data_IF_130203418220
#
_entry.id   IF_130203418220
#
_cell.length_a   1.000
_cell.length_b   1.000
_cell.length_c   1.000
_cell.angle_alpha   90.00
_cell.angle_beta   90.00
_cell.angle_gamma   90.00
#
_symmetry.space_group_name_H-M   'P 1'
#
loop_
_entity.id
_entity.type
_entity.pdbx_description
1 polymer ?
#
# COMPACT_ATOMS: atom_id res chain seq x y z
N UNK A 1 -19.59 31.00 3.63
CA UNK A 1 -18.16 30.62 3.90
C UNK A 1 -18.04 29.37 4.65
N UNK A 2 -17.17 28.58 4.58
CA UNK A 2 -17.05 27.64 5.50
C UNK A 2 -15.74 27.74 5.88
N UNK A 3 -15.68 28.44 7.32
CA UNK A 3 -14.11 28.60 8.34
C UNK A 3 -13.06 27.35 7.93
N UNK A 4 -12.08 28.06 7.43
CA UNK A 4 -11.18 26.82 7.57
C UNK A 4 -10.78 26.86 8.99
N UNK A 5 -10.75 25.52 9.31
CA UNK A 5 -10.17 24.77 10.58
C UNK A 5 -9.71 26.08 11.20
N UNK A 6 -9.74 26.20 12.64
CA UNK A 6 -8.56 27.52 13.32
C UNK A 6 -6.97 26.22 13.73
N UNK A 7 -6.80 25.75 13.04
CA UNK A 7 -5.72 24.55 12.89
C UNK A 7 -4.42 25.06 12.82
N UNK A 8 -3.96 25.13 13.60
CA UNK A 8 -2.13 25.73 13.40
C UNK A 8 -1.47 24.55 14.10
N UNK A 9 -0.19 24.89 13.10
CA UNK A 9 0.83 23.85 13.22
C UNK A 9 2.38 24.60 13.10
N UNK A 10 3.13 23.89 14.41
CA UNK A 10 4.49 24.82 14.51
C UNK A 10 5.27 23.90 13.95
N UNK A 11 5.79 23.85 12.89
CA UNK A 11 7.02 23.69 12.28
C UNK A 11 7.92 24.23 11.87
N UNK A 12 9.34 23.83 11.93
CA UNK A 12 10.52 24.82 11.10
C UNK A 12 10.82 26.25 12.19
N UNK A 13 10.49 25.90 13.65
CA UNK A 13 10.16 27.17 14.41
C UNK A 13 9.22 28.37 14.11
N UNK A 14 7.98 28.28 13.33
CA UNK A 14 7.22 29.38 12.87
C UNK A 14 5.95 28.20 13.10
N UNK A 15 4.82 28.56 13.36
CA UNK A 15 3.31 28.63 13.41
C UNK A 15 2.54 28.29 12.36
N UNK A 16 2.38 27.57 11.07
CA UNK A 16 1.59 28.01 10.53
C UNK A 16 -0.05 27.42 10.69
N UNK A 17 -1.19 28.57 9.67
CA UNK A 17 -2.41 27.72 9.79
C UNK A 17 -2.28 26.65 8.43
N UNK A 18 -3.09 25.23 8.97
CA UNK A 18 -3.04 23.89 8.94
C UNK A 18 -3.98 23.34 8.13
N UNK A 19 -4.10 22.35 7.41
CA UNK A 19 -5.82 21.32 7.22
C UNK A 19 -4.75 19.81 7.11
N UNK A 20 -5.44 19.53 8.12
CA UNK A 20 -5.23 18.33 8.53
C UNK A 20 -5.11 16.84 7.21
N UNK A 21 -3.97 16.04 7.64
CA UNK A 21 -4.09 14.60 6.37
C UNK A 21 -4.27 13.54 7.35
N UNK A 22 -5.32 12.98 6.44
CA UNK A 22 -4.72 11.02 7.55
C UNK A 22 -4.96 10.61 8.64
N UNK A 23 -5.72 11.62 9.36
CA UNK A 23 -6.22 11.65 10.94
C UNK A 23 -5.05 11.82 11.73
N UNK A 24 -4.77 12.95 11.22
CA UNK A 24 -2.94 13.46 11.94
C UNK A 24 -1.88 12.74 11.98
N UNK A 25 -1.73 12.38 10.42
CA UNK A 25 -0.64 11.84 9.76
C UNK A 25 0.40 12.50 9.57
N UNK A 26 -0.55 13.44 8.41
CA UNK A 26 0.31 14.50 8.44
C UNK A 26 -0.64 15.86 7.96
N UNK A 27 0.20 16.89 7.82
CA UNK A 27 0.02 18.10 7.79
C UNK A 27 -0.38 19.24 6.23
N UNK A 28 -0.89 19.33 5.59
CA UNK A 28 -0.60 20.72 4.34
C UNK A 28 -0.26 22.39 5.20
N UNK A 29 0.36 23.24 5.40
CA UNK A 29 0.74 24.08 6.35
C UNK A 29 0.45 25.11 4.85
N UNK A 30 0.17 26.46 5.17
CA UNK A 30 -0.06 27.48 4.36
C UNK A 30 0.63 28.71 4.83
N UNK A 31 1.19 29.18 4.18
CA UNK A 31 1.75 30.70 4.55
C UNK A 31 1.23 31.95 3.53
N UNK A 32 1.25 32.86 3.62
CA UNK A 32 1.01 34.34 2.67
C UNK A 32 2.24 34.47 2.17
N UNK A 33 3.41 34.20 2.66
CA UNK A 33 4.88 34.65 1.97
C UNK A 33 5.51 33.66 1.61
N UNK A 34 6.44 33.68 0.18
CA UNK A 34 7.36 32.77 0.46
C UNK A 34 8.60 32.37 1.38
N UNK A 35 8.26 31.02 1.91
CA UNK A 35 9.28 30.19 2.91
C UNK A 35 9.56 28.83 2.26
N UNK A 36 10.78 28.77 2.44
CA UNK A 36 12.02 27.48 2.50
C UNK A 36 11.03 26.73 2.33
N UNK A 37 11.14 25.57 1.00
CA UNK A 37 10.66 24.28 0.74
C UNK A 37 8.72 24.57 0.96
N UNK A 38 8.06 25.42 1.07
CA UNK A 38 7.36 25.63 0.48
C UNK A 38 7.04 26.13 -1.32
N UNK A 39 5.75 25.33 -1.83
CA UNK A 39 5.21 25.45 -3.02
C UNK A 39 4.59 26.63 -3.65
N UNK A 40 4.55 27.36 -4.44
CA UNK A 40 3.74 28.01 -5.00
C UNK A 40 2.48 27.24 -5.29
N UNK A 41 1.33 27.54 -4.76
CA UNK A 41 0.26 26.65 -5.05
C UNK A 41 -1.65 26.92 -4.43
N UNK A 42 -1.83 28.55 -5.59
CA UNK A 42 -2.73 29.12 -5.17
C UNK A 42 -4.05 28.72 -5.30
N UNK A 43 -5.11 28.53 -4.60
CA UNK A 43 -6.04 27.95 -4.40
C UNK A 43 -7.51 29.07 -4.81
N UNK A 44 -8.52 28.87 -5.30
CA UNK A 44 -9.53 30.05 -5.70
C UNK A 44 -10.07 30.48 -4.25
N UNK A 45 -10.27 32.00 -4.23
CA UNK A 45 -10.48 32.22 -2.57
C UNK A 45 -9.66 32.25 -1.63
N UNK A 46 -8.13 31.40 -1.46
CA UNK A 46 -7.06 31.71 -0.43
C UNK A 46 -6.41 33.11 -0.99
N UNK A 47 -5.80 34.01 0.60
CA UNK A 47 -4.84 34.15 0.64
C UNK A 47 -3.46 33.96 0.52
N UNK A 48 -3.47 32.53 0.77
CA UNK A 48 -2.32 31.53 1.57
C UNK A 48 -2.05 31.10 -0.24
N UNK A 49 -0.89 31.68 -0.82
CA UNK A 49 -0.10 30.47 -1.90
C UNK A 49 0.45 29.54 -1.95
N UNK A 50 1.14 30.43 -0.47
CA UNK A 50 2.52 28.84 -0.12
C UNK A 50 1.75 27.73 0.16
N UNK A 51 2.52 26.79 0.33
CA UNK A 51 2.12 25.49 0.92
C UNK A 51 3.29 24.53 0.94
N UNK A 52 3.14 23.63 2.04
CA UNK A 52 4.02 22.04 2.00
C UNK A 52 2.98 21.47 2.71
N UNK A 53 3.22 20.01 2.48
CA UNK A 53 3.33 18.60 3.41
C UNK A 53 3.98 18.73 4.32
N UNK A 54 3.57 18.38 5.34
CA UNK A 54 4.64 17.34 6.63
C UNK A 54 4.29 16.46 6.77
N UNK A 55 5.14 15.24 7.33
CA UNK A 55 4.71 14.22 8.30
C UNK A 55 4.66 14.76 9.83
N UNK A 56 3.82 13.96 10.39
CA UNK A 56 3.16 14.22 12.02
C UNK A 56 4.59 14.28 12.88
N UNK A 57 6.01 13.76 12.36
CA UNK A 57 7.15 13.38 13.20
C UNK A 57 8.30 14.50 13.29
N UNK A 58 7.41 15.64 12.40
CA UNK A 58 8.54 17.00 11.40
C UNK A 58 8.14 17.96 12.66
N UNK A 59 6.45 17.98 12.91
CA UNK A 59 5.58 18.47 13.42
C UNK A 59 5.80 18.99 15.30
N UNK A 60 5.98 20.36 15.46
CA UNK A 60 6.69 20.62 17.15
C UNK A 60 5.19 20.60 18.07
N UNK A 61 4.25 20.85 17.60
CA UNK A 61 2.89 21.23 17.78
C UNK A 61 1.58 21.75 16.91
N UNK A 62 0.35 20.91 17.56
CA UNK A 62 -0.71 21.45 16.76
C UNK A 62 -1.74 21.99 17.94
N UNK A 63 -2.54 22.91 17.32
CA UNK A 63 -3.50 23.72 17.99
C UNK A 63 -4.69 24.08 17.28
N UNK A 64 -5.42 23.65 17.94
CA UNK A 64 -6.92 24.05 17.52
C UNK A 64 -7.57 22.56 16.67
N UNK A 65 -6.85 21.53 17.12
CA UNK A 65 -6.99 20.25 16.67
C UNK A 65 -8.38 19.95 17.39
N UNK A 66 -9.44 18.86 16.69
CA UNK A 66 -10.50 17.75 17.56
C UNK A 66 -9.72 16.62 18.20
N UNK A 67 -10.60 16.10 18.68
CA UNK A 67 -10.17 15.14 19.43
C UNK A 67 -10.49 13.79 17.76
N UNK A 68 -9.46 13.30 17.93
CA UNK A 68 -9.30 11.95 16.87
C UNK A 68 -10.57 10.89 16.99
N UNK A 69 -11.12 10.50 16.02
CA UNK A 69 -11.77 9.54 16.55
C UNK A 69 -11.22 7.98 16.53
N UNK A 70 -10.57 7.71 16.26
CA UNK A 70 -9.55 6.14 15.99
C UNK A 70 -7.97 6.83 16.74
N UNK A 71 -7.47 5.66 17.30
CA UNK A 71 -6.01 5.40 17.41
C UNK A 71 -5.14 5.58 16.56
N UNK A 72 -4.32 6.60 16.98
CA UNK A 72 -3.31 6.83 15.67
C UNK A 72 -2.54 5.78 15.33
N UNK A 73 -2.05 5.80 14.23
CA UNK A 73 -0.97 4.82 13.97
C UNK A 73 0.77 5.32 14.99
N UNK A 74 1.31 3.91 15.11
CA UNK A 74 2.00 4.70 15.83
C UNK A 74 3.23 5.03 15.54
N UNK A 75 3.87 5.98 15.27
CA UNK A 75 5.24 6.77 14.47
C UNK A 75 6.56 6.16 14.77
N UNK A 76 7.34 6.46 14.14
CA UNK A 76 8.57 5.88 13.78
C UNK A 76 9.55 6.46 15.55
N UNK A 77 9.65 5.17 16.16
CA UNK A 77 10.74 5.81 17.44
C UNK A 77 11.83 5.62 17.39
N UNK A 78 12.69 6.43 17.64
CA UNK A 78 14.31 6.44 17.49
C UNK A 78 15.24 6.15 19.27
N UNK A 79 15.60 5.15 19.39
CA UNK A 79 16.27 4.95 20.65
C UNK A 79 17.03 6.19 21.23
N UNK A 80 16.96 6.78 22.30
CA UNK A 80 17.13 7.73 23.04
C UNK A 80 19.05 7.93 23.07
N UNK A 81 19.74 8.31 22.14
CA UNK A 81 21.32 8.45 22.10
C UNK A 81 21.98 9.88 22.26
N UNK A 82 23.22 10.08 22.71
CA UNK A 82 23.67 11.84 22.50
C UNK A 82 23.98 11.77 21.38
N UNK A 83 24.77 11.19 20.57
CA UNK A 83 25.50 11.10 19.07
C UNK A 83 24.55 10.24 17.94
N UNK A 84 23.76 9.96 18.41
CA UNK A 84 22.92 9.16 17.12
C UNK A 84 21.39 10.00 16.90
N UNK A 85 20.97 10.36 16.01
CA UNK A 85 19.80 11.02 15.82
C UNK A 85 19.46 10.75 14.23
N UNK A 86 17.94 11.49 13.48
CA UNK A 86 17.38 11.31 12.67
C UNK A 86 18.46 11.17 11.34
N UNK A 87 18.86 12.16 11.69
CA UNK A 87 20.04 11.61 10.03
C UNK A 87 20.78 10.79 10.28
N UNK A 88 21.87 10.12 10.99
CA UNK A 88 22.08 9.21 10.82
C UNK A 88 21.46 7.66 10.63
N UNK A 89 20.51 7.73 11.34
CA UNK A 89 19.23 6.69 11.23
C UNK A 89 19.07 6.46 9.77
N UNK A 90 18.70 7.89 8.95
CA UNK A 90 18.41 8.50 7.32
C UNK A 90 19.53 7.44 6.56
N UNK A 91 20.96 7.79 7.12
CA UNK A 91 21.79 7.91 6.02
C UNK A 91 22.42 6.42 6.13
N UNK A 92 22.46 5.41 7.70
CA UNK A 92 22.56 4.40 7.71
C UNK A 92 21.33 3.53 6.86
N UNK A 93 19.75 3.65 6.83
CA UNK A 93 19.08 2.57 6.26
C UNK A 93 18.64 3.27 4.65
N UNK A 94 19.92 4.22 4.20
CA UNK A 94 19.97 3.91 2.89
C UNK A 94 20.81 3.08 2.35
N UNK A 95 21.84 2.46 3.38
CA UNK A 95 23.01 2.03 2.91
C UNK A 95 23.00 0.31 3.04
N UNK A 96 22.44 -1.10 1.60
CA UNK A 96 22.08 -1.79 1.87
C UNK A 96 23.68 -2.74 3.08
N UNK A 97 24.98 -2.22 3.33
CA UNK A 97 25.61 -2.72 3.91
C UNK A 97 25.17 -2.81 5.54
N UNK A 98 24.17 -1.87 5.95
CA UNK A 98 23.94 -1.65 7.34
C UNK A 98 22.33 -2.26 7.62
N UNK A 99 21.79 -3.27 6.44
CA UNK A 99 20.67 -4.07 6.82
C UNK A 99 20.78 -4.89 8.35
N UNK A 100 22.32 -5.13 8.94
CA UNK A 100 21.92 -5.86 10.12
C UNK A 100 22.20 -4.69 11.30
N UNK A 101 22.15 -3.78 10.85
CA UNK A 101 22.42 -2.59 12.14
C UNK A 101 21.46 -2.57 13.11
N UNK A 102 21.98 -2.28 14.31
CA UNK A 102 20.58 -2.52 15.53
C UNK A 102 20.09 -1.26 15.40
N UNK A 103 20.51 0.03 15.05
CA UNK A 103 20.12 0.82 15.44
C UNK A 103 18.79 1.37 14.52
N UNK A 104 19.23 0.84 12.94
CA UNK A 104 18.03 0.71 11.91
C UNK A 104 17.12 -0.54 11.89
N UNK A 105 17.72 -1.70 12.86
CA UNK A 105 16.77 -2.78 12.66
C UNK A 105 15.58 -2.15 14.09
N UNK A 106 16.52 -1.12 15.07
CA UNK A 106 15.14 -0.98 16.49
C UNK A 106 14.21 0.20 15.81
N UNK A 107 14.43 1.26 15.02
CA UNK A 107 13.58 2.09 14.64
C UNK A 107 12.92 1.62 13.46
N UNK A 108 13.62 0.44 12.51
CA UNK A 108 12.21 -0.18 11.95
C UNK A 108 11.28 -0.87 12.26
N UNK A 109 11.67 -1.46 13.52
CA UNK A 109 10.73 -2.50 14.55
C UNK A 109 9.58 -1.60 14.98
N UNK A 110 9.71 -0.36 14.98
CA UNK A 110 8.62 0.75 15.68
C UNK A 110 7.39 1.12 14.67
N UNK A 111 7.90 0.92 13.54
CA UNK A 111 6.19 0.92 12.46
C UNK A 111 6.25 -0.55 12.23
N UNK A 112 5.13 -1.02 13.29
CA UNK A 112 3.87 -2.04 13.19
C UNK A 112 2.94 -2.02 12.49
N UNK A 113 2.19 -3.27 11.73
CA UNK A 113 0.86 -3.52 11.49
C UNK A 113 0.41 -3.54 11.96
N UNK A 114 -0.77 -3.63 12.22
CA UNK A 114 -2.20 -4.03 13.75
C UNK A 114 -3.27 -4.37 12.54
N UNK A 115 -4.00 -5.51 13.05
CA UNK A 115 -5.36 -5.19 12.37
C UNK A 115 -6.32 -4.16 12.12
N UNK A 116 -6.39 -3.73 10.83
CA UNK A 116 -7.16 -2.70 11.19
C UNK A 116 -6.28 -1.22 10.93
N UNK A 117 -4.81 -1.28 10.22
CA UNK A 117 -4.17 -0.37 10.00
C UNK A 117 -4.17 -0.38 8.41
N UNK A 118 -4.48 1.12 8.55
CA UNK A 118 -4.74 1.33 7.10
C UNK A 118 -3.57 1.35 6.28
N UNK A 119 -3.27 0.34 5.25
CA UNK A 119 -2.54 0.41 4.16
C UNK A 119 -2.74 0.97 2.69
N UNK A 120 -1.67 1.60 1.95
CA UNK A 120 -1.22 2.24 0.90
C UNK A 120 -0.34 1.27 -0.08
N UNK A 121 -0.62 1.07 -1.13
CA UNK A 121 0.24 0.78 -2.77
C UNK A 121 0.12 1.87 -3.40
N UNK A 122 0.93 2.94 -3.69
CA UNK A 122 1.36 3.58 -5.40
C UNK A 122 0.82 2.39 -6.28
N UNK A 123 0.53 3.28 -7.07
CA UNK A 123 -0.02 2.34 -8.57
C UNK A 123 0.09 3.69 -9.94
N UNK A 124 0.40 2.61 -10.83
CA UNK A 124 0.21 3.74 -12.31
C UNK A 124 -1.07 3.59 -13.06
N UNK A 125 -1.31 4.46 -13.75
CA UNK A 125 -2.71 3.81 -14.32
C UNK A 125 -3.08 2.60 -14.52
N UNK A 126 -1.88 1.88 -15.21
CA UNK A 126 -1.98 0.30 -15.66
C UNK A 126 -2.64 -0.73 -14.91
N UNK A 127 -1.67 -0.51 -13.82
CA UNK A 127 -2.24 -0.80 -12.42
C UNK A 127 -3.26 -0.79 -11.83
N UNK A 128 -3.36 0.21 -11.83
CA UNK A 128 -5.07 1.18 -11.47
C UNK A 128 -6.32 -0.20 -12.10
N UNK A 129 -5.89 -0.48 -13.44
CA UNK A 129 -6.83 -0.95 -14.12
C UNK A 129 -7.14 -2.05 -14.18
N UNK A 130 -5.31 -2.87 -13.59
CA UNK A 130 -5.85 -4.37 -13.23
C UNK A 130 -6.49 -4.47 -11.64
N UNK A 131 -6.49 -3.55 -10.87
CA UNK A 131 -7.13 -3.53 -9.83
C UNK A 131 -8.88 -3.32 -10.15
N UNK A 132 -8.67 -2.61 -10.73
CA UNK A 132 -10.48 -2.45 -11.21
C UNK A 132 -10.94 -3.66 -11.94
N UNK A 133 -10.13 -4.22 -12.42
CA UNK A 133 -10.51 -5.55 -12.99
C UNK A 133 -10.49 -7.02 -12.06
N UNK A 134 -9.82 -7.04 -10.71
CA UNK A 134 -9.56 -7.75 -9.43
C UNK A 134 -8.56 -8.16 -9.13
N UNK A 135 -7.26 -7.50 -9.49
CA UNK A 135 -6.06 -7.83 -8.79
C UNK A 135 -6.20 -7.39 -7.24
N UNK A 136 -5.92 -8.49 -6.91
CA UNK A 136 -5.85 -8.45 -5.22
C UNK A 136 -4.82 -7.51 -4.83
N UNK A 137 -4.59 -6.83 -3.29
CA UNK A 137 -3.09 -6.48 -2.84
C UNK A 137 -2.30 -7.03 -2.55
N UNK A 138 -1.07 -6.91 -3.02
CA UNK A 138 0.26 -7.43 -3.22
C UNK A 138 1.40 -7.48 -3.29
N UNK A 139 2.59 -7.70 -3.35
CA UNK A 139 4.29 -7.04 -3.51
C UNK A 139 4.06 -5.71 -1.56
N UNK A 140 4.95 -4.69 -2.61
CA UNK A 140 5.44 -3.50 -1.63
C UNK A 140 4.23 -2.70 -1.24
N UNK A 141 4.28 -2.32 -0.36
CA UNK A 141 2.98 -1.64 0.58
C UNK A 141 3.59 -0.73 1.63
N UNK A 142 2.93 0.41 1.93
CA UNK A 142 3.18 1.20 3.13
C UNK A 142 1.83 1.49 3.85
N UNK A 143 2.06 1.85 5.22
CA UNK A 143 0.81 2.51 6.20
C UNK A 143 0.76 3.96 5.79
N UNK A 144 -0.63 4.03 4.94
CA UNK A 144 -1.00 5.40 4.94
C UNK A 144 -0.36 6.66 5.87
N UNK A 145 0.13 6.22 7.39
CA UNK A 145 0.59 6.81 8.08
C UNK A 145 1.85 7.37 7.77
N UNK A 146 2.57 6.41 7.36
CA UNK A 146 4.38 7.02 7.08
C UNK A 146 4.54 7.60 5.50
N UNK A 147 3.22 7.57 4.46
CA UNK A 147 3.56 8.44 3.58
C UNK A 147 1.93 9.41 3.34
N UNK A 148 1.52 9.38 4.35
CA UNK A 148 0.79 10.56 4.45
C UNK A 148 0.92 12.05 3.73
N UNK A 149 2.07 12.90 3.47
CA UNK A 149 2.69 13.63 3.41
C UNK A 149 3.16 14.00 1.72
N UNK A 150 2.77 12.62 1.20
CA UNK A 150 4.05 12.31 -0.10
C UNK A 150 2.37 12.45 -0.79
N UNK A 151 2.18 13.62 -1.33
CA UNK A 151 0.57 14.02 -1.52
C UNK A 151 0.73 14.14 -3.36
N UNK A 152 1.91 14.72 -4.05
CA UNK A 152 1.78 14.92 -5.42
C UNK A 152 2.62 13.62 -6.36
N UNK A 153 2.19 14.03 -7.40
CA UNK A 153 2.80 12.69 -8.16
C UNK A 153 4.79 12.72 -8.26
N UNK A 154 5.18 14.15 -7.83
CA UNK A 154 6.35 13.99 -7.68
C UNK A 154 7.65 13.78 -6.51
N UNK A 155 6.42 13.88 -5.39
CA UNK A 155 6.82 13.11 -3.70
C UNK A 155 6.46 11.63 -3.74
N UNK A 156 5.21 10.91 -4.38
CA UNK A 156 5.11 9.51 -4.67
C UNK A 156 5.91 8.79 -5.35
N UNK A 157 6.68 9.57 -6.21
CA UNK A 157 7.69 8.74 -7.30
C UNK A 157 8.49 8.02 -6.58
N UNK A 158 8.73 8.02 -5.40
CA UNK A 158 9.67 7.06 -4.93
C UNK A 158 9.43 5.90 -4.33
N UNK A 159 7.57 6.10 -3.76
CA UNK A 159 7.09 4.90 -3.53
C UNK A 159 6.53 3.99 -4.59
N UNK A 160 6.68 4.08 -5.81
CA UNK A 160 6.21 3.42 -7.01
C UNK A 160 6.89 2.28 -7.32
N UNK A 161 6.20 1.26 -7.85
CA UNK A 161 7.16 0.05 -7.90
C UNK A 161 7.01 -0.77 -9.24
N UNK A 162 6.39 0.43 -10.14
CA UNK A 162 6.44 0.10 -11.48
C UNK A 162 8.09 0.99 -12.16
N UNK A 163 8.06 0.31 -13.14
CA UNK A 163 9.53 0.41 -14.11
C UNK A 163 9.50 1.85 -14.52
N UNK A 164 10.77 2.48 -15.29
CA UNK A 164 10.73 3.77 -15.64
C UNK A 164 10.09 4.24 -17.01
N UNK A 165 9.52 3.52 -17.65
CA UNK A 165 8.82 3.37 -18.27
C UNK A 165 7.45 4.29 -18.21
N UNK A 166 7.01 4.15 -17.17
CA UNK A 166 5.65 4.97 -16.32
C UNK A 166 6.18 6.33 -15.79
N UNK A 167 7.33 6.46 -16.02
CA UNK A 167 7.76 7.87 -15.31
C UNK A 167 7.23 9.38 -16.52
N UNK A 168 7.18 9.14 -17.82
CA UNK A 168 6.88 10.27 -18.97
C UNK A 168 5.36 11.09 -18.36
N UNK A 169 5.12 11.71 -17.88
CA UNK A 169 4.04 12.91 -17.79
C UNK A 169 2.96 12.82 -17.09
N UNK A 170 2.85 11.71 -16.19
CA UNK A 170 1.87 11.47 -15.50
C UNK A 170 1.34 12.57 -14.44
N UNK A 171 0.55 13.64 -14.92
CA UNK A 171 -0.23 14.90 -13.90
C UNK A 171 -0.62 14.05 -12.66
N UNK A 172 -1.04 12.86 -12.97
CA UNK A 172 -1.79 12.22 -11.56
C UNK A 172 -1.28 10.86 -11.40
N UNK A 173 -0.91 10.72 -10.14
CA UNK A 173 -0.96 9.40 -9.32
C UNK A 173 -1.76 9.05 -8.54
N UNK A 174 -1.44 7.26 -8.93
CA UNK A 174 -3.25 6.11 -8.19
C UNK A 174 -2.79 6.13 -7.08
N UNK A 175 -3.23 5.37 -6.07
CA UNK A 175 -3.23 4.61 -5.10
C UNK A 175 -4.64 3.65 -4.82
N UNK A 176 -4.31 2.49 -4.19
CA UNK A 176 -5.15 1.43 -3.59
C UNK A 176 -4.48 1.92 -2.36
N UNK A 177 -5.77 1.97 -1.13
CA UNK A 177 -6.12 2.30 -0.05
C UNK A 177 -6.63 1.02 0.89
N UNK A 178 -6.38 0.20 1.49
CA UNK A 178 -6.99 -1.15 2.63
C UNK A 178 -7.00 -0.96 3.94
N UNK A 179 -7.67 -1.82 4.65
CA UNK A 179 -7.05 -2.07 6.38
C UNK A 179 -6.29 -3.37 6.05
N UNK A 180 -5.26 -3.36 6.67
CA UNK A 180 -4.82 -4.68 7.25
C UNK A 180 -5.87 -6.07 7.77
N UNK A 181 -6.05 -7.16 7.24
CA UNK A 181 -6.80 -8.16 7.87
C UNK A 181 -5.82 -8.75 9.14
N UNK A 182 -4.69 -9.17 8.81
CA UNK A 182 -4.00 -9.40 10.11
C UNK A 182 -2.70 -9.05 9.87
N UNK A 183 -1.71 -8.34 10.94
CA UNK A 183 -0.53 -7.85 10.56
C UNK A 183 0.64 -9.45 9.98
N UNK A 184 0.27 -10.71 10.41
CA UNK A 184 0.48 -11.63 9.91
C UNK A 184 0.58 -12.00 8.42
N UNK A 185 0.20 -10.77 7.60
CA UNK A 185 -0.03 -10.66 5.88
C UNK A 185 1.31 -10.11 5.70
N UNK A 186 2.04 -9.31 6.53
CA UNK A 186 3.15 -8.38 5.97
C UNK A 186 4.42 -8.63 6.61
N UNK A 187 5.55 -8.96 5.89
CA UNK A 187 6.57 -8.46 6.19
C UNK A 187 7.72 -7.16 6.08
N UNK A 188 8.54 -7.41 7.02
CA UNK A 188 9.61 -6.17 6.70
C UNK A 188 10.54 -7.05 5.25
N UNK A 189 10.95 -6.14 4.02
CA UNK A 189 12.24 -6.64 3.34
C UNK A 189 13.31 -6.34 3.57
N UNK A 190 13.33 -7.20 4.95
CA UNK A 190 14.89 -7.34 5.29
C UNK A 190 15.57 -8.48 6.30
N UNK A 191 16.56 -8.72 6.65
CA UNK A 191 17.57 -10.42 6.66
C UNK A 191 17.40 -11.11 5.77
N UNK A 192 17.86 -12.13 6.11
CA UNK A 192 18.20 -13.50 5.10
C UNK A 192 17.53 -13.68 4.66
N UNK A 193 15.58 -13.77 4.91
CA UNK A 193 14.56 -14.17 3.93
C UNK A 193 14.48 -13.72 2.48
N UNK A 194 15.21 -12.57 2.81
CA UNK A 194 15.23 -11.65 1.76
C UNK A 194 16.28 -11.13 1.03
N UNK A 195 17.51 -11.93 1.25
CA UNK A 195 18.87 -11.35 0.56
C UNK A 195 19.01 -11.96 -0.93
N UNK A 196 17.94 -13.08 -1.48
CA UNK A 196 17.66 -13.16 -2.54
C UNK A 196 16.84 -11.71 -3.34
N UNK A 197 16.07 -10.95 -2.80
CA UNK A 197 15.85 -10.04 -3.45
C UNK A 197 16.55 -8.54 -3.28
N UNK A 198 17.40 -8.57 -2.69
CA UNK A 198 18.72 -7.50 -2.78
C UNK A 198 19.86 -7.90 -3.46
N UNK A 199 19.71 -9.47 -3.78
CA UNK A 199 20.99 -9.91 -5.02
C UNK A 199 20.49 -9.77 -6.56
N UNK A 200 19.15 -9.18 -6.83
CA UNK A 200 18.31 -9.53 -7.94
C UNK A 200 19.27 -7.66 -8.56
N UNK A 201 20.14 -8.06 -9.83
CA UNK A 201 20.64 -7.20 -10.39
C UNK A 201 19.59 -6.18 -11.41
N UNK A 202 20.11 -4.68 -11.57
CA UNK A 202 19.26 -3.78 -12.07
C UNK A 202 18.46 -4.16 -13.64
N UNK A 203 19.09 -5.63 -14.17
CA UNK A 203 18.59 -6.23 -15.22
C UNK A 203 17.26 -7.20 -15.07
N UNK A 204 17.01 -7.47 -14.05
CA UNK A 204 16.46 -8.45 -13.40
C UNK A 204 15.74 -7.70 -12.90
N UNK A 205 14.95 -6.50 -12.23
CA UNK A 205 14.59 -6.14 -11.95
C UNK A 205 13.73 -4.67 -12.03
N UNK A 206 12.39 -4.46 -11.87
CA UNK A 206 11.57 -3.25 -12.12
C UNK A 206 11.82 -2.31 -10.26
N UNK A 207 11.50 -1.05 -10.91
CA UNK A 207 11.54 -0.16 -10.11
C UNK A 207 12.88 0.12 -9.07
N UNK A 208 12.88 0.75 -8.15
CA UNK A 208 14.18 1.04 -6.83
C UNK A 208 14.66 -0.53 -6.40
N UNK A 209 16.23 -0.24 -6.25
CA UNK A 209 16.65 -1.76 -5.69
C UNK A 209 15.87 -1.46 -4.34
N UNK A 210 15.97 -3.35 -3.48
CA UNK A 210 15.91 -3.71 -2.28
C UNK A 210 16.85 -3.36 -1.43
N UNK A 211 17.13 -2.44 -0.40
CA UNK A 211 18.05 -2.27 0.23
C UNK A 211 18.42 -2.93 1.47
N UNK A 212 16.92 -4.03 2.01
CA UNK A 212 17.68 -4.95 2.93
C UNK A 212 17.44 -4.57 4.42
N UNK A 213 17.51 -2.84 4.27
CA UNK A 213 17.27 -2.65 5.54
C UNK A 213 15.77 -1.88 6.23
N UNK A 214 14.76 -2.57 5.39
CA UNK A 214 13.07 -2.22 5.59
C UNK A 214 12.72 -0.88 5.27
N UNK A 215 13.72 0.00 4.62
CA UNK A 215 13.18 1.49 4.25
C UNK A 215 13.35 1.31 2.53
N UNK A 216 12.33 2.37 2.13
CA UNK A 216 12.73 2.99 0.71
C UNK A 216 13.27 3.21 0.61
N UNK A 217 14.25 3.65 -0.65
CA UNK A 217 15.16 4.17 -1.09
C UNK A 217 15.23 6.10 -1.23
N UNK A 218 15.06 6.76 -0.51
CA UNK A 218 14.50 8.03 -0.76
C UNK A 218 15.92 8.77 -0.08
N UNK A 219 16.02 10.12 -0.97
CA UNK A 219 17.01 10.95 -0.23
C UNK A 219 16.55 11.97 1.03
N UNK A 220 15.38 11.74 1.01
CA UNK A 220 14.78 13.23 1.67
C UNK A 220 13.93 12.12 3.17
N UNK A 221 13.31 11.46 2.77
CA UNK A 221 12.04 10.77 3.33
C UNK A 221 12.09 9.27 4.26
N UNK A 222 12.41 9.12 5.51
CA UNK A 222 12.73 8.02 6.10
C UNK A 222 11.36 6.65 6.44
N UNK A 223 10.91 5.97 5.36
CA UNK A 223 9.73 5.21 4.69
C UNK A 223 10.21 4.27 5.09
N UNK A 224 9.32 3.15 5.95
CA UNK A 224 9.43 2.04 6.34
C UNK A 224 8.70 1.30 5.18
N UNK A 225 9.05 0.03 4.43
CA UNK A 225 8.46 -0.44 3.44
C UNK A 225 8.39 -2.14 3.47
N UNK A 226 6.80 -2.30 3.55
CA UNK A 226 6.56 -3.74 3.80
C UNK A 226 5.71 -4.10 2.54
N UNK A 227 6.26 -5.89 2.67
CA UNK A 227 5.80 -6.60 1.75
C UNK A 227 4.36 -7.28 1.80
N UNK A 228 3.55 -7.87 1.46
CA UNK A 228 2.67 -8.76 1.79
C UNK A 228 3.35 -10.14 1.70
N UNK A 229 3.07 -11.06 2.43
CA UNK A 229 3.90 -11.88 3.16
C UNK A 229 4.01 -12.88 2.03
N UNK A 230 5.08 -13.45 1.58
CA UNK A 230 5.58 -14.60 0.51
C UNK A 230 5.00 -13.52 -0.85
N UNK A 231 5.14 -12.41 -0.97
CA UNK A 231 4.53 -11.76 -1.85
C UNK A 231 3.31 -12.22 -2.62
N UNK A 232 2.12 -12.88 -1.38
CA UNK A 232 1.07 -13.30 -1.75
C UNK A 232 -0.09 -12.18 -2.22
N UNK A 233 -1.12 -12.43 -2.98
CA UNK A 233 -2.46 -11.75 -2.76
C UNK A 233 -3.20 -11.98 -1.88
N UNK A 234 -3.93 -10.50 -1.35
CA UNK A 234 -4.41 -10.36 0.19
C UNK A 234 -5.83 -10.27 -0.31
N UNK A 235 -7.02 -11.02 0.38
CA UNK A 235 -8.47 -10.68 0.00
C UNK A 235 -8.28 -9.54 0.07
N UNK A 236 -9.41 -8.80 -0.95
CA UNK A 236 -9.89 -7.25 -0.99
C UNK A 236 -11.05 -7.01 0.39
N UNK A 237 -10.36 -6.29 1.43
CA UNK A 237 -10.96 -6.11 2.47
C UNK A 237 -12.06 -5.42 1.52
N UNK A 238 -13.56 -5.10 2.61
CA UNK A 238 -14.60 -4.16 2.35
C UNK A 238 -14.14 -2.93 2.75
N UNK A 239 -14.59 -2.04 1.69
CA UNK A 239 -14.32 -0.50 1.99
C UNK A 239 -12.78 0.11 1.57
N UNK A 240 -12.35 -0.59 0.85
CA UNK A 240 -10.59 -0.11 0.14
C UNK A 240 -11.45 0.52 -1.08
N UNK A 241 -10.49 1.46 -1.16
CA UNK A 241 -10.54 2.88 -2.07
C UNK A 241 -9.38 2.86 -2.97
N UNK A 242 -9.61 2.91 -3.99
CA UNK A 242 -9.02 3.78 -5.25
C UNK A 242 -8.72 5.29 -4.80
N UNK A 243 -7.89 6.32 -5.20
CA UNK A 243 -7.42 7.07 -4.75
C UNK A 243 -6.58 7.51 -6.35
N UNK A 244 -6.61 9.21 -6.43
CA UNK A 244 -5.86 9.60 -7.01
C UNK A 244 -5.68 11.07 -6.75
N UNK A 245 -3.98 11.30 -6.88
CA UNK A 245 -3.23 12.29 -6.83
C UNK A 245 -2.85 12.91 -7.81
N UNK A 246 -4.03 14.45 -7.76
CA UNK A 246 -3.06 15.50 -9.10
C UNK A 246 -2.05 16.12 -8.92
N UNK A 247 -1.69 17.25 -9.56
CA UNK A 247 -0.10 17.86 -9.18
C UNK A 247 -0.54 18.73 -7.94
N UNK A 248 -1.96 19.00 -7.33
CA UNK A 248 -2.26 19.76 -6.13
C UNK A 248 -2.17 18.85 -5.40
N UNK A 249 -2.06 17.44 -5.38
CA UNK A 249 -1.96 16.64 -3.70
C UNK A 249 -3.14 16.93 -3.22
N UNK A 250 -4.05 16.89 -3.81
CA UNK A 250 -5.95 16.82 -2.93
C UNK A 250 -6.05 15.31 -3.33
N UNK A 251 -6.28 14.72 -2.30
CA UNK A 251 -6.87 13.46 -2.35
C UNK A 251 -8.19 13.24 -3.01
N UNK A 252 -8.44 12.32 -4.24
CA UNK A 252 -9.98 12.11 -4.95
C UNK A 252 -9.95 10.63 -5.09
N UNK A 253 -10.91 10.37 -3.99
CA UNK A 253 -11.31 9.17 -3.60
C UNK A 253 -12.13 8.49 -5.35
N UNK A 254 -11.43 7.34 -5.90
CA UNK A 254 -12.45 7.64 -7.45
C UNK A 254 -13.52 6.58 -7.27
N UNK A 255 -13.06 5.42 -6.60
CA UNK A 255 -14.22 4.00 -5.89
C UNK A 255 -13.98 3.52 -4.78
N UNK A 256 -14.82 2.82 -4.23
CA UNK A 256 -15.01 2.43 -3.27
C UNK A 256 -15.33 1.00 -3.32
N UNK A 257 -14.75 -0.36 -2.81
CA UNK A 257 -14.86 -1.24 -2.88
C UNK A 257 -16.39 -2.11 -2.18
N UNK A 258 -17.18 -2.65 -2.79
CA UNK A 258 -18.65 -3.73 -2.59
C UNK A 258 -18.38 -4.63 -2.42
N UNK A 259 -17.92 -5.11 -1.66
CA UNK A 259 -17.22 -6.87 -1.42
C UNK A 259 -18.30 -7.65 -1.46
N UNK A 260 -20.00 -7.27 -1.24
CA UNK A 260 -20.93 -8.14 -1.52
C UNK A 260 -21.52 -8.25 -3.12
N UNK A 261 -21.19 -7.30 -4.04
CA UNK A 261 -21.19 -7.18 -5.36
C UNK A 261 -20.06 -7.83 -5.87
N UNK A 262 -18.65 -7.85 -5.45
CA UNK A 262 -18.09 -7.80 -5.78
C UNK A 262 -17.39 -7.19 -7.21
N UNK A 263 -17.43 -5.39 -7.12
CA UNK A 263 -16.97 -4.14 -7.45
C UNK A 263 -16.78 -3.22 -7.07
N UNK A 264 -16.45 -2.22 -7.79
CA UNK A 264 -16.21 -0.85 -7.12
C UNK A 264 -17.31 0.08 -7.98
N UNK A 265 -17.86 0.70 -6.67
CA UNK A 265 -18.51 2.06 -6.73
C UNK A 265 -17.94 3.39 -6.90
N UNK A 266 -18.47 3.58 -7.93
CA UNK A 266 -17.43 5.16 -8.54
C UNK A 266 -18.25 6.09 -7.73
N UNK A 267 -16.69 7.05 -6.49
CA UNK A 267 -17.32 7.87 -5.77
C UNK A 267 -17.26 9.70 -6.14
N UNK A 268 -16.18 9.51 -7.15
CA UNK A 268 -15.67 10.46 -7.74
C UNK A 268 -16.87 11.71 -8.55
N UNK A 269 -16.95 13.16 -8.24
CA UNK A 269 -17.52 13.61 -9.03
C UNK A 269 -17.44 14.05 -10.54
N UNK A 270 -18.76 14.73 -11.24
CA UNK A 270 -18.04 15.24 -12.42
C UNK A 270 -16.45 15.85 -12.97
N UNK A 271 -16.22 16.88 -12.02
CA UNK A 271 -15.22 17.35 -11.95
C UNK A 271 -13.87 17.09 -11.94
N UNK A 272 -14.01 15.66 -11.55
CA UNK A 272 -12.95 14.56 -11.25
C UNK A 272 -12.73 13.52 -12.18
N UNK A 273 -13.47 13.28 -13.26
CA UNK A 273 -13.30 12.27 -14.26
C UNK A 273 -12.28 12.27 -14.82
N UNK A 274 -12.12 13.28 -15.41
CA UNK A 274 -10.60 13.59 -16.09
C UNK A 274 -9.53 12.65 -15.59
N UNK A 275 -9.37 12.50 -14.36
CA UNK A 275 -8.44 11.71 -13.71
C UNK A 275 -8.56 10.52 -14.23
N UNK A 276 -9.70 9.78 -15.09
CA UNK A 276 -9.24 8.75 -14.77
C UNK A 276 -9.17 8.29 -16.45
N UNK A 277 -9.15 9.40 -17.19
CA UNK A 277 -9.05 9.52 -18.63
C UNK A 277 -7.92 8.24 -19.51
N UNK A 278 -6.64 8.68 -18.35
CA UNK A 278 -5.35 7.90 -18.69
C UNK A 278 -5.43 6.45 -18.23
N UNK A 279 -6.50 6.02 -17.60
CA UNK A 279 -6.65 4.58 -17.21
C UNK A 279 -7.06 3.27 -18.53
N UNK A 280 -6.23 2.55 -18.48
CA UNK A 280 -6.49 1.89 -19.55
C UNK A 280 -7.98 1.16 -19.36
N UNK A 281 -8.83 1.16 -20.32
CA UNK A 281 -9.73 0.33 -20.58
C UNK A 281 -10.43 0.56 -19.44
N UNK A 282 -10.65 1.97 -18.71
CA UNK A 282 -11.89 1.88 -18.34
C UNK A 282 -12.37 3.40 -18.72
N UNK A 283 -14.14 3.56 -18.44
CA UNK A 283 -14.47 4.35 -18.74
C UNK A 283 -14.64 5.61 -17.89
N UNK A 284 -14.00 7.16 -18.08
CA UNK A 284 -14.78 8.01 -16.82
C UNK A 284 -15.93 8.34 -16.08
N UNK A 285 -17.25 7.47 -16.85
CA UNK A 285 -18.71 7.63 -16.94
C UNK A 285 -18.69 6.63 -16.34
N UNK A 286 -18.23 5.49 -16.01
CA UNK A 286 -18.39 3.89 -15.67
C UNK A 286 -18.62 4.17 -14.05
N UNK A 287 -20.03 4.23 -13.57
CA UNK A 287 -20.32 3.97 -12.28
C UNK A 287 -19.94 2.90 -11.29
N UNK A 288 -20.29 2.14 -11.69
CA UNK A 288 -19.65 0.48 -11.35
C UNK A 288 -18.95 0.03 -12.29
N UNK A 289 -17.99 -1.44 -11.29
CA UNK A 289 -17.19 -2.03 -12.44
C UNK A 289 -17.10 -3.32 -11.42
N UNK A 290 -17.25 -4.19 -12.29
CA UNK A 290 -17.28 -5.71 -11.66
C UNK A 290 -16.02 -6.38 -11.27
N UNK A 291 -15.65 -7.36 -10.69
CA UNK A 291 -13.95 -7.41 -10.60
C UNK A 291 -14.11 -8.99 -11.72
N UNK A 292 -15.18 -9.32 -12.18
CA UNK A 292 -14.88 -10.41 -12.99
C UNK A 292 -15.27 -11.43 -11.55
N UNK A 293 -15.67 -12.82 -12.45
CA UNK A 293 -16.02 -14.24 -11.56
C UNK A 293 -14.78 -15.28 -11.89
N UNK A 294 -13.58 -14.58 -11.93
CA UNK A 294 -12.45 -15.79 -12.36
C UNK A 294 -12.02 -16.23 -10.83
N UNK A 295 -12.18 -17.50 -10.76
CA UNK A 295 -11.74 -18.04 -9.81
C UNK A 295 -10.23 -17.97 -8.95
N UNK A 296 -10.61 -17.06 -7.85
CA UNK A 296 -8.98 -16.42 -7.13
C UNK A 296 -8.72 -18.10 -6.24
N UNK A 297 -7.37 -17.55 -6.53
CA UNK A 297 -6.90 -18.64 -5.62
C UNK A 297 -6.75 -18.45 -3.79
N UNK A 298 -6.66 -16.99 -3.90
CA UNK A 298 -6.39 -16.71 -2.62
C UNK A 298 -8.07 -15.77 -2.19
N UNK A 299 -8.26 -16.27 -0.50
CA UNK A 299 -9.76 -16.07 -0.61
C UNK A 299 -9.67 -16.24 1.19
N UNK A 300 -10.42 -14.98 1.88
CA UNK A 300 -10.95 -15.22 3.22
C UNK A 300 -12.09 -16.37 3.19
N UNK A 301 -11.80 -17.14 4.15
CA UNK A 301 -12.59 -18.49 4.49
C UNK A 301 -13.18 -18.21 6.16
N UNK A 302 -14.09 -18.15 6.26
CA UNK A 302 -14.67 -18.25 7.74
C UNK A 302 -15.35 -19.18 8.31
N UNK A 303 -15.65 -19.50 9.66
CA UNK A 303 -16.66 -20.57 10.21
C UNK A 303 -17.44 -20.06 10.77
N UNK A 304 -19.19 -20.42 10.53
CA UNK A 304 -20.03 -19.71 11.03
C UNK A 304 -20.90 -21.11 11.33
N UNK A 305 -21.29 -20.88 12.86
CA UNK A 305 -22.74 -21.99 13.17
C UNK A 305 -22.18 -23.54 12.70
N UNK A 306 -21.41 -23.82 12.67
CA UNK A 306 -20.33 -25.86 12.07
C UNK A 306 -20.28 -25.69 10.89
N UNK A 307 -20.20 -24.34 9.95
CA UNK A 307 -20.70 -23.96 8.15
C UNK A 307 -19.15 -23.41 7.83
N UNK A 308 -18.38 -23.81 6.77
CA UNK A 308 -17.40 -23.18 6.46
C UNK A 308 -18.23 -22.16 5.32
N UNK A 309 -17.85 -20.91 5.11
CA UNK A 309 -18.36 -19.89 4.14
C UNK A 309 -17.19 -18.78 3.98
N UNK A 310 -17.54 -18.33 2.61
CA UNK A 310 -16.43 -17.12 2.33
C UNK A 310 -16.79 -15.95 3.04
N UNK A 311 -15.20 -15.10 3.65
CA UNK A 311 -15.55 -14.43 4.67
C UNK A 311 -14.72 -12.98 4.06
N UNK A 312 -15.57 -11.97 4.53
CA UNK A 312 -14.71 -10.49 4.09
C UNK A 312 -14.29 -9.81 5.45
N UNK A 313 -13.16 -9.29 5.31
CA UNK A 313 -12.81 -8.47 6.38
C UNK A 313 -13.65 -6.82 6.17
N UNK A 314 -14.38 -6.28 7.56
CA UNK A 314 -15.03 -5.27 6.97
C UNK A 314 -14.11 -4.38 8.51
N UNK A 315 -13.34 -4.02 8.17
CA UNK A 315 -12.32 -3.38 8.90
C UNK A 315 -12.72 -2.03 9.40
N UNK A 316 -12.92 -1.05 10.74
CA UNK A 316 -11.61 -1.95 11.55
C UNK A 316 -13.13 -2.49 12.40
N UNK A 317 -14.01 -3.15 12.06
CA UNK A 317 -15.11 -3.38 12.57
C UNK A 317 -14.73 -4.85 12.92
N UNK A 318 -15.23 -6.18 12.06
CA UNK A 318 -15.09 -7.68 12.52
C UNK A 318 -15.22 -8.27 11.04
N UNK A 319 -14.94 -9.73 11.35
CA UNK A 319 -14.53 -10.33 10.12
C UNK A 319 -16.48 -11.28 9.86
N UNK A 320 -16.87 -11.21 8.79
CA UNK A 320 -17.93 -11.66 8.13
C UNK A 320 -18.35 -12.39 7.18
N UNK A 321 -19.12 -13.55 7.12
CA UNK A 321 -19.92 -13.92 6.05
C UNK A 321 -19.67 -13.24 4.76
N UNK A 322 -19.30 -13.20 3.62
CA UNK A 322 -19.74 -12.83 2.67
C UNK A 322 -21.43 -13.12 2.07
N UNK A 323 -22.13 -11.86 1.99
CA UNK A 323 -23.76 -12.62 2.09
C UNK A 323 -23.90 -11.21 0.80
N UNK A 324 -24.85 -11.22 0.33
CA UNK A 324 -25.17 -10.47 -0.64
C UNK A 324 -26.46 -9.60 -0.13
N UNK A 325 -27.07 -9.96 1.29
CA UNK A 325 -27.45 -8.92 1.95
C UNK A 325 -27.40 -8.57 3.06
N UNK A 326 -27.92 -7.09 3.58
CA UNK A 326 -27.24 -6.52 4.80
C UNK A 326 -27.79 -7.64 6.32
N UNK A 327 -29.29 -8.59 6.27
CA UNK A 327 -29.57 -9.02 7.26
C UNK A 327 -28.85 -10.46 7.52
N UNK A 328 -28.21 -11.04 6.11
CA UNK A 328 -27.28 -11.95 6.71
C UNK A 328 -25.58 -11.84 6.39
N UNK A 329 -25.17 -11.01 6.78
CA UNK A 329 -23.96 -10.27 8.02
C UNK A 329 -23.99 -10.74 9.20
N UNK A 330 -23.35 -12.19 8.97
CA UNK A 330 -23.10 -12.73 10.45
C UNK A 330 -21.74 -12.88 10.30
N UNK A 331 -21.73 -12.16 11.73
CA UNK A 331 -19.83 -12.27 12.22
C UNK A 331 -19.11 -14.12 12.05
N UNK A 332 -18.35 -14.18 11.79
CA UNK A 332 -17.83 -15.46 11.91
C UNK A 332 -16.87 -15.92 13.12
N UNK A 333 -17.07 -16.68 13.81
CA UNK A 333 -16.11 -17.95 14.83
C UNK A 333 -14.49 -18.25 14.72
N UNK A 334 -14.39 -17.79 13.41
CA UNK A 334 -12.95 -17.91 13.17
C UNK A 334 -12.82 -17.86 11.83
N UNK A 335 -12.20 -17.43 11.30
CA UNK A 335 -11.07 -17.10 9.85
C UNK A 335 -9.71 -17.32 9.32
N UNK A 336 -9.74 -17.92 8.09
CA UNK A 336 -8.58 -18.08 7.31
C UNK A 336 -8.03 -17.61 6.34
N UNK A 337 -6.85 -17.25 5.93
CA UNK A 337 -6.49 -17.07 4.59
C UNK A 337 -6.09 -18.10 3.62
N UNK A 338 -7.26 -18.12 3.00
CA UNK A 338 -6.69 -19.69 2.03
C UNK A 338 -6.14 -19.61 0.82
N UNK A 339 -4.60 -19.85 0.28
CA UNK A 339 -4.51 -19.75 -0.65
C UNK A 339 -4.13 -21.40 -0.97
N UNK A 340 -3.23 -21.06 -2.41
CA UNK A 340 -2.86 -22.19 -2.80
C UNK A 340 -1.22 -22.55 -3.70
N UNK A 341 -0.48 -22.98 -2.32
CA UNK A 341 1.00 -22.80 -2.88
C UNK A 341 1.14 -24.40 -4.03
N UNK A 342 2.00 -24.49 -4.64
CA UNK A 342 3.18 -25.17 -5.45
C UNK A 342 4.55 -24.80 -5.52
N UNK A 343 5.23 -25.94 -6.10
CA UNK A 343 6.62 -26.22 -6.46
C UNK A 343 6.11 -26.08 -7.90
N UNK A 344 7.58 -25.55 -8.54
CA UNK A 344 8.45 -25.52 -10.09
C UNK A 344 9.29 -25.80 -9.87
N UNK A 345 10.09 -26.60 -11.07
CA UNK A 345 11.37 -26.67 -10.83
C UNK A 345 12.22 -26.38 -9.58
N UNK A 346 12.05 -26.94 -8.50
CA UNK A 346 12.61 -26.94 -7.44
C UNK A 346 11.97 -25.68 -6.83
N UNK A 347 11.39 -24.33 -7.05
CA UNK A 347 11.04 -23.00 -6.69
C UNK A 347 9.87 -22.91 -6.08
N UNK A 348 9.87 -22.64 -4.80
CA UNK A 348 8.23 -22.79 -4.25
C UNK A 348 7.89 -21.01 -4.27
N UNK A 349 6.03 -21.62 -4.91
CA UNK A 349 5.08 -20.75 -5.83
C UNK A 349 4.15 -20.78 -5.23
N UNK A 350 3.50 -19.35 -5.44
CA UNK A 350 2.02 -19.49 -5.03
C UNK A 350 1.30 -19.38 -6.77
N UNK A 351 -0.16 -20.37 -6.57
CA UNK A 351 -0.84 -20.34 -8.06
C UNK A 351 -1.56 -19.10 -8.02
N UNK A 352 -2.00 -19.05 -8.58
CA UNK A 352 -2.51 -17.30 -8.87
C UNK A 352 -3.67 -17.42 -9.21
N UNK A 353 -3.53 -18.10 -10.43
CA UNK A 353 -4.74 -18.96 -11.42
C UNK A 353 -4.68 -20.07 -12.15
N UNK A 354 -5.85 -20.56 -12.86
CA UNK A 354 -5.47 -21.63 -13.67
C UNK A 354 -6.32 -21.42 -15.16
N UNK A 355 -5.79 -21.61 -16.18
CA UNK A 355 -6.33 -21.38 -17.42
C UNK A 355 -5.89 -22.34 -18.80
N UNK A 356 -7.11 -23.38 -18.67
CA UNK A 356 -6.48 -24.20 -19.85
C UNK A 356 -5.19 -25.28 -19.87
N UNK A 357 -5.01 -25.59 -18.37
CA UNK A 357 -3.93 -26.70 -17.81
C UNK A 357 -3.05 -26.01 -17.58
N UNK A 358 -2.35 -24.80 -17.73
CA UNK A 358 -1.54 -23.51 -17.44
C UNK A 358 -1.63 -23.17 -16.19
N UNK A 359 -0.63 -22.81 -15.10
CA UNK A 359 -1.01 -22.13 -13.84
C UNK A 359 0.03 -21.26 -13.94
N UNK A 360 -0.96 -20.06 -13.46
CA UNK A 360 0.25 -18.89 -13.38
C UNK A 360 0.61 -18.55 -12.10
N UNK A 361 2.19 -18.64 -12.05
CA UNK A 361 2.61 -18.73 -10.35
C UNK A 361 3.09 -17.41 -10.41
N UNK A 362 3.20 -17.52 -8.80
CA UNK A 362 4.32 -16.37 -8.19
C UNK A 362 5.22 -16.95 -7.75
N UNK A 363 6.80 -16.55 -7.66
CA UNK A 363 7.75 -16.73 -6.79
C UNK A 363 7.09 -16.01 -5.64
N UNK A 364 7.65 -16.81 -4.31
CA UNK A 364 7.37 -16.73 -2.86
C UNK A 364 8.44 -16.19 -2.36
N UNK A 365 9.88 -16.49 -3.01
CA UNK A 365 11.46 -16.36 -2.52
C UNK A 365 12.10 -15.43 -3.83
N UNK A 366 11.89 -14.66 -4.41
CA UNK A 366 12.78 -14.13 -5.91
C UNK A 366 13.96 -14.11 -5.43
N UNK A 367 14.88 -14.98 -6.25
CA UNK A 367 16.11 -14.83 -6.41
C UNK A 367 16.68 -14.87 -7.90
N UNK A 368 18.20 -14.51 -7.56
CA UNK A 368 18.48 -15.04 -9.26
C UNK A 368 18.47 -16.13 -10.04
N UNK A 369 18.52 -17.14 -8.65
CA UNK A 369 18.70 -18.75 -9.33
C UNK A 369 17.19 -19.63 -9.62
N UNK A 370 16.41 -18.73 -9.05
CA UNK A 370 15.08 -19.02 -8.68
C UNK A 370 14.32 -18.23 -10.34
N UNK A 371 14.35 -16.69 -10.62
CA UNK A 371 14.25 -16.14 -11.81
C UNK A 371 15.10 -17.01 -12.84
N UNK A 372 16.06 -17.40 -13.02
CA UNK A 372 16.99 -17.77 -14.01
C UNK A 372 15.87 -18.94 -14.25
N UNK A 373 15.49 -19.86 -13.30
CA UNK A 373 15.24 -21.69 -13.24
C UNK A 373 14.13 -21.55 -14.29
N UNK A 374 12.70 -20.62 -13.29
CA UNK A 374 11.81 -20.43 -13.96
C UNK A 374 11.47 -19.78 -14.69
N UNK A 375 11.90 -18.81 -15.66
CA UNK A 375 12.58 -17.86 -16.40
C UNK A 375 11.11 -16.96 -16.11
N UNK A 376 11.11 -16.06 -14.76
CA UNK A 376 10.15 -15.28 -14.45
C UNK A 376 10.19 -14.40 -14.35
N UNK A 377 9.10 -13.21 -15.11
CA UNK A 377 9.18 -12.13 -15.19
C UNK A 377 9.26 -11.43 -14.26
N UNK A 378 9.95 -10.19 -14.17
CA UNK A 378 9.42 -8.96 -13.15
C UNK A 378 8.21 -8.22 -13.26
N UNK A 379 7.11 -8.43 -12.77
CA UNK A 379 5.67 -7.86 -13.07
C UNK A 379 5.64 -6.28 -12.85
N UNK A 380 6.35 -5.87 -11.72
CA UNK A 380 6.52 -4.67 -10.26
C UNK A 380 7.89 -5.15 -9.43
N UNK A 381 7.86 -3.76 -8.84
CA UNK A 381 9.18 -4.50 -7.51
C UNK A 381 8.76 -5.76 -6.86
N UNK A 382 9.79 -6.56 -6.90
CA UNK A 382 9.82 -7.76 -5.98
C UNK A 382 8.89 -8.51 -6.18
N UNK A 383 7.71 -8.43 -7.36
CA UNK A 383 6.87 -9.60 -8.19
C UNK A 383 7.21 -10.03 -9.57
N UNK A 384 7.83 -11.85 -8.97
CA UNK A 384 8.15 -12.09 -10.23
C UNK A 384 6.65 -13.63 -10.69
N UNK A 385 6.49 -13.16 -11.90
CA UNK A 385 5.48 -14.21 -12.22
C UNK A 385 6.18 -15.19 -13.45
N UNK A 386 5.57 -16.19 -13.93
CA UNK A 386 5.73 -17.29 -14.60
C UNK A 386 3.82 -17.44 -15.26
N UNK A 387 4.31 -18.68 -16.29
CA UNK A 387 3.33 -19.49 -16.64
C UNK A 387 4.37 -20.96 -16.74
N UNK A 388 2.92 -21.52 -16.44
CA UNK A 388 3.82 -23.38 -16.03
C UNK A 388 2.49 -24.43 -16.32
N UNK A 389 2.91 -25.06 -17.28
CA UNK A 389 2.50 -26.21 -17.57
C UNK A 389 1.44 -26.99 -16.17
N UNK A 390 0.14 -27.05 -16.05
CA UNK A 390 -0.08 -27.77 -14.45
C UNK A 390 0.36 -28.92 -14.32
N UNK A 391 0.89 -30.31 -15.37
CA UNK A 391 1.66 -31.69 -15.60
C UNK A 391 2.62 -31.53 -14.77
N UNK A 392 3.81 -30.32 -14.73
CA UNK A 392 5.14 -30.39 -13.88
C UNK A 392 5.19 -29.33 -13.33
N UNK A 393 4.23 -28.98 -11.97
CA UNK A 393 3.97 -27.96 -11.20
C UNK A 393 3.90 -29.46 -9.95
N UNK A 394 4.48 -29.53 -9.28
CA UNK A 394 4.39 -30.09 -7.86
C UNK A 394 4.03 -29.90 -6.26
N UNK A 395 3.76 -30.55 -5.47
CA UNK A 395 3.64 -29.97 -3.95
C UNK A 395 2.24 -28.56 -4.26
N UNK A 396 1.04 -28.81 -5.51
CA UNK A 396 0.46 -28.24 -5.35
C UNK A 396 -1.15 -28.58 -4.18
N UNK A 397 -0.83 -27.90 -3.44
CA UNK A 397 -1.87 -27.85 -1.98
C UNK A 397 -2.43 -26.40 -1.94
N UNK A 398 -3.57 -26.83 -1.45
CA UNK A 398 -4.51 -25.42 -0.21
C UNK A 398 -4.45 -25.44 0.34
N UNK A 399 -3.99 -24.17 1.40
CA UNK A 399 -3.10 -24.10 2.77
C UNK A 399 -3.95 -22.65 2.98
N UNK A 400 -4.48 -23.08 4.54
CA UNK A 400 -5.15 -22.13 5.20
C UNK A 400 -4.26 -21.52 6.50
N UNK A 401 -4.45 -19.88 6.30
CA UNK A 401 -3.60 -19.22 7.52
C UNK A 401 -4.48 -19.08 8.41
N UNK A 402 -4.78 -19.39 9.61
CA UNK A 402 -5.93 -19.04 10.77
C UNK A 402 -5.29 -17.33 11.09
N UNK A 403 -6.75 -16.59 10.97
CA UNK A 403 -6.08 -15.15 12.16
C UNK A 403 -6.69 -15.23 13.36
N UNK A 404 -6.11 -14.86 14.09
CA UNK A 404 -6.48 -14.83 15.58
C UNK A 404 -7.38 -14.06 15.86
N UNK A 405 -8.98 -13.68 16.10
CA UNK A 405 -10.02 -13.20 16.01
C UNK A 405 -9.84 -12.42 17.56
#
# INVERSE_FOLDING_TARGET
>A
MPERTGLRVAFGGAVYPAEEIARGAAYELFSADEVAGFEWAPRVNSALPWRRFVHVTEVGAVHGGTEQAEDPEPPLLVPLHRERGWSEVHRLSQQPAAADDPLVTAVRASAGVRRGTRMMKILSARQLAGYVRGWLPHGFCYREHDVAHLRTPATTSVLRTDGEDSRDGADVTYALRWRAADPGDYDVPAGAAYRGLTALGARDRLGPAVLGTGFTPSSHHLIPEFVTRDFADLPMPANATLLAYPAEGLEVVLYAYQAEQRGWLRMVGPQWRHLLAAVPGLSPDQEYVPTGEAPRSTRLVGTYAGGEYEAVADLPGDFRVLALTRAARYPVDGVSRRVRLAAWRGVPCLVLREEAGWLRLRLRRPDPDAVAATAAQCHERGVYETWAPGGEVTDDQVVDHPYLL
#
